data_IF_344382075099
#
_entry.id   IF_344382075099
#
_cell.length_a   1.000
_cell.length_b   1.000
_cell.length_c   1.000
_cell.angle_alpha   90.00
_cell.angle_beta   90.00
_cell.angle_gamma   90.00
#
_symmetry.space_group_name_H-M   'P 1'
#
loop_
_entity.id
_entity.type
_entity.pdbx_description
1 polymer ?
#
# COMPACT_ATOMS: atom_id res chain seq x y z
N UNK A 1 -27.38 -2.10 21.69
CA UNK A 1 -26.97 -2.22 20.11
C UNK A 1 -26.12 -1.54 20.21
N UNK A 2 -24.16 -1.27 19.71
CA UNK A 2 -23.46 -0.14 20.01
C UNK A 2 -22.35 -0.64 19.30
N UNK A 3 -22.48 -2.17 18.87
CA UNK A 3 -21.04 -2.93 18.69
C UNK A 3 -20.39 -2.45 17.42
N UNK A 4 -20.87 -2.14 16.39
CA UNK A 4 -20.73 -2.22 15.03
C UNK A 4 -20.50 -1.00 14.39
N UNK A 5 -20.06 0.29 14.96
CA UNK A 5 -20.16 1.84 14.58
C UNK A 5 -18.77 2.09 13.60
N UNK A 6 -17.71 1.20 14.21
CA UNK A 6 -16.08 2.18 14.32
C UNK A 6 -14.77 1.01 14.01
N UNK A 7 -14.74 0.70 12.72
CA UNK A 7 -13.98 -0.20 12.32
C UNK A 7 -13.11 0.02 11.14
N UNK A 8 -13.69 1.69 10.70
CA UNK A 8 -12.87 2.24 9.83
C UNK A 8 -13.49 3.99 10.05
N UNK A 9 -13.06 4.53 9.35
CA UNK A 9 -13.28 5.96 9.78
C UNK A 9 -13.96 6.18 8.23
N UNK A 10 -14.42 6.94 8.37
CA UNK A 10 -15.36 7.87 7.02
C UNK A 10 -14.60 8.02 5.83
N UNK A 11 -14.01 8.48 6.05
CA UNK A 11 -12.73 8.88 4.64
C UNK A 11 -12.25 7.31 4.02
N UNK A 12 -11.60 6.93 5.14
CA UNK A 12 -11.47 5.21 4.67
C UNK A 12 -12.51 4.61 3.93
N UNK A 13 -13.65 4.47 4.48
CA UNK A 13 -15.21 3.54 4.22
C UNK A 13 -15.52 4.62 2.33
N UNK A 14 -15.51 5.99 2.18
CA UNK A 14 -15.59 6.30 1.28
C UNK A 14 -14.39 5.97 -0.07
N UNK A 15 -13.77 6.11 0.98
CA UNK A 15 -12.56 5.36 -0.41
C UNK A 15 -12.54 4.63 -1.17
N UNK A 16 -12.91 3.66 0.53
CA UNK A 16 -13.13 1.65 -0.70
C UNK A 16 -14.36 1.78 -1.40
N UNK A 17 -15.15 2.59 -0.61
CA UNK A 17 -16.72 2.40 -1.69
C UNK A 17 -16.52 3.06 -3.29
N UNK A 18 -15.73 4.40 -3.26
CA UNK A 18 -15.34 4.59 -4.41
C UNK A 18 -14.89 3.91 -5.26
N UNK A 19 -13.52 3.34 -4.90
CA UNK A 19 -12.50 2.57 -5.90
C UNK A 19 -13.04 1.28 -6.35
N UNK A 20 -14.42 0.37 -5.33
CA UNK A 20 -14.99 -0.60 -5.69
C UNK A 20 -16.01 -0.34 -6.71
N UNK A 21 -16.31 1.39 -6.95
CA UNK A 21 -17.35 2.01 -8.18
C UNK A 21 -16.63 2.18 -8.75
N UNK A 22 -15.42 2.88 -8.66
CA UNK A 22 -14.81 2.97 -10.37
C UNK A 22 -13.78 1.57 -10.80
N UNK A 23 -14.34 0.21 -10.29
CA UNK A 23 -13.42 -1.00 -10.37
C UNK A 23 -11.72 -0.39 -10.62
N UNK A 24 -11.19 0.66 -9.38
CA UNK A 24 -9.97 0.65 -9.73
C UNK A 24 -8.90 -0.97 -9.30
N UNK A 25 -7.65 -0.07 -10.18
CA UNK A 25 -7.20 -1.85 -9.70
C UNK A 25 -6.08 -1.92 -8.62
N UNK A 26 -6.26 -0.43 -8.09
CA UNK A 26 -5.37 -0.93 -6.62
C UNK A 26 -6.13 0.16 -5.79
N UNK A 27 -5.91 0.04 -4.41
CA UNK A 27 -5.95 1.03 -3.44
C UNK A 27 -5.22 0.98 -2.35
N UNK A 28 -4.55 2.69 -1.93
CA UNK A 28 -3.69 2.32 -0.66
C UNK A 28 -4.56 3.17 0.23
N UNK A 29 -4.43 2.08 1.53
CA UNK A 29 -5.41 2.61 2.91
C UNK A 29 -4.13 1.85 4.30
N UNK A 30 -4.48 3.44 4.87
CA UNK A 30 -2.99 3.57 5.60
C UNK A 30 -3.53 2.43 7.08
N UNK A 31 -4.66 2.94 7.66
CA UNK A 31 -5.05 1.50 9.03
C UNK A 31 -4.84 0.13 8.46
N UNK A 32 -4.24 -0.55 9.28
CA UNK A 32 -4.62 -1.91 9.58
C UNK A 32 -6.19 -2.87 9.14
N UNK A 33 -6.67 -1.90 9.73
CA UNK A 33 -8.03 -2.54 10.01
C UNK A 33 -8.87 -1.99 8.75
N UNK A 34 -8.53 -0.97 7.75
CA UNK A 34 -9.25 -0.79 6.57
C UNK A 34 -8.47 -1.65 5.75
N UNK A 35 -7.40 -2.01 5.50
CA UNK A 35 -6.50 -2.90 4.80
C UNK A 35 -7.40 -4.07 5.04
N UNK A 36 -7.85 -4.41 6.18
CA UNK A 36 -8.52 -5.78 6.36
C UNK A 36 -9.90 -5.80 5.64
N UNK A 37 -10.36 -5.13 5.81
CA UNK A 37 -12.23 -4.92 4.91
C UNK A 37 -11.82 -4.54 3.40
N UNK A 38 -11.27 -3.60 3.03
CA UNK A 38 -10.68 -3.23 1.73
C UNK A 38 -10.48 -4.09 1.19
N UNK A 39 -10.27 -5.06 1.55
CA UNK A 39 -9.49 -6.12 0.55
C UNK A 39 -10.56 -7.32 -0.43
N UNK A 40 -11.81 -7.36 0.65
CA UNK A 40 -12.66 -7.81 -0.21
C UNK A 40 -13.56 -7.13 -1.40
N UNK A 41 -13.11 -6.14 -1.41
CA UNK A 41 -13.52 -4.98 -2.68
C UNK A 41 -13.25 -4.61 -3.34
N UNK A 42 -11.53 -4.43 -3.17
CA UNK A 42 -10.12 -4.04 -4.41
C UNK A 42 -9.03 -4.29 -3.77
N UNK A 43 -8.12 -4.25 -4.73
CA UNK A 43 -6.70 -4.98 -4.31
C UNK A 43 -6.26 -3.78 -3.38
N UNK A 44 -5.49 -4.28 -2.30
CA UNK A 44 -4.72 -3.30 -2.11
C UNK A 44 -2.97 -3.62 -2.56
N UNK A 45 -3.17 -2.48 -2.54
CA UNK A 45 -1.35 -1.94 -2.60
C UNK A 45 -0.70 -1.14 -1.39
N UNK A 46 0.52 -1.12 -1.13
CA UNK A 46 1.50 0.16 -0.54
C UNK A 46 2.47 0.31 -1.24
N UNK A 47 3.20 1.29 -0.64
CA UNK A 47 4.00 2.26 -1.10
C UNK A 47 4.84 1.71 -2.20
N UNK A 48 5.42 0.63 -1.11
CA UNK A 48 6.79 -0.47 -1.76
C UNK A 48 6.14 -1.45 -2.97
N UNK A 49 5.24 -1.78 -3.01
CA UNK A 49 4.12 -2.31 -4.29
C UNK A 49 4.30 -1.49 -5.26
N UNK A 50 3.83 -0.22 -5.03
CA UNK A 50 4.03 0.85 -6.16
C UNK A 50 5.50 0.95 -6.74
N UNK A 51 6.13 0.76 -5.78
CA UNK A 51 7.86 1.35 -6.51
C UNK A 51 8.20 -0.20 -7.15
N UNK A 52 7.90 -1.39 -6.57
CA UNK A 52 7.97 -2.20 -7.59
C UNK A 52 7.57 -2.23 -8.97
N UNK A 53 6.27 -2.10 -8.88
CA UNK A 53 5.34 -2.17 -10.30
C UNK A 53 6.02 -0.97 -10.77
N UNK A 54 6.44 -0.03 -10.28
CA UNK A 54 7.16 1.81 -11.09
C UNK A 54 8.61 0.96 -12.03
N UNK A 55 9.19 -0.13 -11.35
CA UNK A 55 10.47 -1.06 -11.48
C UNK A 55 10.02 -1.68 -12.87
N UNK A 56 8.89 -2.66 -12.58
CA UNK A 56 8.49 -3.68 -13.39
C UNK A 56 8.08 -2.99 -14.47
N UNK A 57 7.79 -1.36 -14.98
CA UNK A 57 7.16 -1.14 -15.77
C UNK A 57 8.55 -0.19 -16.27
N UNK A 58 9.43 -0.40 -15.95
CA UNK A 58 10.53 0.34 -16.25
C UNK A 58 10.50 2.51 -16.49
N UNK A 59 9.52 2.64 -15.05
CA UNK A 59 9.58 3.89 -14.85
C UNK A 59 10.60 4.35 -14.37
N UNK A 60 11.03 3.43 -13.08
CA UNK A 60 12.27 3.70 -12.61
C UNK A 60 13.63 2.33 -12.89
N UNK A 61 14.87 3.20 -12.98
CA UNK A 61 15.97 2.28 -12.86
C UNK A 61 16.16 1.26 -11.61
N UNK A 62 16.24 2.00 -10.89
CA UNK A 62 16.35 1.35 -8.84
C UNK A 62 15.49 1.26 -8.10
N UNK A 63 15.27 0.48 -7.29
CA UNK A 63 14.16 0.78 -6.14
C UNK A 63 15.40 1.05 -5.01
N UNK A 64 16.54 0.72 -5.03
CA UNK A 64 17.21 0.59 -3.62
C UNK A 64 17.59 1.69 -3.18
N UNK A 65 17.86 3.21 -3.89
CA UNK A 65 18.13 4.39 -3.70
C UNK A 65 16.99 4.92 -3.26
N UNK A 66 15.75 4.89 -3.36
CA UNK A 66 14.39 5.14 -3.03
C UNK A 66 13.66 4.84 -1.56
N UNK A 67 14.16 3.37 -1.29
CA UNK A 67 14.11 3.04 -0.14
C UNK A 67 14.73 3.17 1.16
N UNK A 68 16.36 3.42 0.41
CA UNK A 68 16.93 4.35 1.62
C UNK A 68 16.95 5.20 2.02
N UNK A 69 16.21 6.33 0.89
CA UNK A 69 15.68 7.92 0.99
C UNK A 69 14.68 7.70 1.51
N UNK A 70 13.55 6.90 1.87
CA UNK A 70 11.87 6.80 2.73
C UNK A 70 12.66 6.05 3.96
N UNK A 71 13.49 5.43 4.31
CA UNK A 71 13.78 4.73 5.48
C UNK A 71 14.82 6.08 6.45
N UNK A 72 15.35 6.69 5.75
CA UNK A 72 15.96 8.15 6.34
C UNK A 72 14.69 9.37 6.76
N UNK A 73 14.05 9.56 5.66
CA UNK A 73 12.70 10.24 6.05
C UNK A 73 12.12 9.75 7.72
N UNK A 74 12.03 9.07 8.09
CA UNK A 74 11.11 8.14 9.07
C UNK A 74 10.25 7.46 8.69
N UNK A 75 9.73 7.35 7.36
CA UNK A 75 9.07 6.30 6.99
C UNK A 75 8.89 4.77 7.58
N UNK A 76 8.53 4.05 8.38
CA UNK A 76 8.03 2.50 8.94
C UNK A 76 8.63 1.67 7.72
N UNK A 77 9.80 1.45 7.04
CA UNK A 77 10.06 0.75 6.40
C UNK A 77 10.99 -1.38 7.30
N UNK A 78 10.32 -1.72 7.52
CA UNK A 78 11.26 -2.99 8.84
C UNK A 78 12.44 -3.61 7.64
N UNK A 79 13.53 -3.83 8.17
CA UNK A 79 14.48 -4.65 7.33
C UNK A 79 14.10 -5.53 6.58
N UNK A 80 12.61 -6.50 6.69
CA UNK A 80 12.20 -7.82 6.33
C UNK A 80 11.84 -7.46 4.86
N UNK A 81 10.93 -6.70 5.05
CA UNK A 81 10.02 -5.97 3.92
C UNK A 81 10.95 -5.02 2.98
N UNK A 82 12.19 -4.40 3.64
CA UNK A 82 13.30 -3.91 2.60
C UNK A 82 14.17 -4.54 1.86
N UNK A 83 14.81 -6.30 2.02
CA UNK A 83 14.90 -7.39 1.70
C UNK A 83 14.19 -7.65 0.59
N UNK A 84 13.20 -8.34 1.38
CA UNK A 84 11.54 -8.53 -0.05
C UNK A 84 11.55 -8.02 -1.10
N UNK A 85 11.80 -6.74 -0.97
CA UNK A 85 11.69 -5.19 -1.95
C UNK A 85 12.91 -5.48 -3.24
N UNK A 86 14.37 -5.45 -2.32
CA UNK A 86 15.42 -5.57 -3.49
C UNK A 86 15.20 -6.76 -4.06
N UNK A 87 15.13 -8.08 -3.43
CA UNK A 87 14.95 -9.58 -4.03
C UNK A 87 14.12 -9.58 -5.16
N UNK A 88 12.57 -8.75 -4.95
CA UNK A 88 11.64 -9.15 -5.56
C UNK A 88 11.96 -7.93 -7.49
N UNK A 89 12.97 -7.01 -6.74
CA UNK A 89 13.55 -6.08 -7.79
C UNK A 89 14.41 -6.51 -8.59
N UNK A 90 15.51 -7.12 -8.37
CA UNK A 90 16.56 -8.31 -8.82
C UNK A 90 17.69 -7.06 -8.14
N UNK A 91 17.70 -6.72 -7.15
CA UNK A 91 18.46 -5.44 -6.40
C UNK A 91 19.43 -6.12 -5.43
#
# INVERSE_FOLDING_TARGET
ANTLKKSLDIGESEAIALAHEKNADVLIIDEKAGRIVARQYVKIIGLVGVLLSAKKKKIINEIKPILIKLKNSGFKLSNNLFAVALEKAGE
#
